data_IF_164070403914
#
_entry.id   IF_164070403914
#
_cell.length_a   1.000
_cell.length_b   1.000
_cell.length_c   1.000
_cell.angle_alpha   90.00
_cell.angle_beta   90.00
_cell.angle_gamma   90.00
#
_symmetry.space_group_name_H-M   'P 1'
#
loop_
_entity.id
_entity.type
_entity.pdbx_description
1 polymer ?
#
# COMPACT_ATOMS: atom_id res chain seq x y z
N UNK A 1 -46.66 76.23 -67.41
CA UNK A 1 -46.50 74.92 -67.79
C UNK A 1 -47.02 74.10 -66.23
N UNK A 2 -47.80 73.50 -65.81
CA UNK A 2 -48.76 72.56 -65.01
C UNK A 2 -47.79 71.48 -65.47
N UNK A 3 -48.26 70.72 -64.29
CA UNK A 3 -47.61 69.03 -64.20
C UNK A 3 -47.67 68.28 -63.12
N UNK A 4 -48.73 68.27 -62.47
CA UNK A 4 -48.82 67.56 -61.63
C UNK A 4 -49.13 66.10 -61.81
N UNK A 5 -48.09 65.46 -60.80
CA UNK A 5 -47.73 63.88 -60.86
C UNK A 5 -48.71 63.61 -59.71
N UNK A 6 -49.30 62.93 -59.66
CA UNK A 6 -49.95 62.10 -58.49
C UNK A 6 -49.25 61.04 -57.85
N UNK A 7 -49.97 61.29 -56.67
CA UNK A 7 -49.38 59.70 -56.05
C UNK A 7 -49.43 58.10 -56.07
N UNK A 8 -48.46 57.48 -55.95
CA UNK A 8 -48.76 56.21 -55.82
C UNK A 8 -48.67 56.11 -54.57
N UNK A 9 -49.69 55.67 -54.63
CA UNK A 9 -50.38 54.39 -53.09
C UNK A 9 -49.26 52.99 -52.97
N UNK A 10 -48.24 52.96 -52.03
CA UNK A 10 -47.71 51.61 -51.90
C UNK A 10 -48.55 50.55 -51.70
N UNK A 11 -48.17 49.51 -52.46
CA UNK A 11 -48.75 48.86 -52.41
C UNK A 11 -48.66 47.18 -51.20
N UNK A 12 -49.43 47.04 -50.51
CA UNK A 12 -49.42 46.12 -49.23
C UNK A 12 -48.16 44.60 -50.19
N UNK A 13 -47.54 44.31 -49.74
CA UNK A 13 -46.49 43.14 -49.67
C UNK A 13 -47.30 42.07 -48.76
N UNK A 14 -48.05 41.43 -49.53
CA UNK A 14 -48.60 40.07 -48.70
C UNK A 14 -47.63 38.88 -48.40
N UNK A 15 -47.09 39.45 -47.31
CA UNK A 15 -46.31 38.43 -46.70
C UNK A 15 -47.29 36.85 -47.29
N UNK A 16 -46.27 35.85 -47.57
CA UNK A 16 -46.61 34.33 -47.43
C UNK A 16 -47.36 33.82 -45.72
N UNK A 17 -47.65 32.88 -45.62
CA UNK A 17 -48.52 32.56 -44.19
C UNK A 17 -47.47 31.66 -44.33
N UNK A 18 -46.72 31.72 -42.87
CA UNK A 18 -45.61 30.18 -42.19
C UNK A 18 -44.51 29.73 -42.88
N UNK A 19 -43.60 30.50 -42.56
CA UNK A 19 -42.69 29.50 -42.91
C UNK A 19 -43.00 29.43 -40.95
N UNK A 20 -43.33 28.54 -40.71
CA UNK A 20 -43.24 27.83 -38.98
C UNK A 20 -41.93 28.26 -39.06
N UNK A 21 -41.77 28.94 -37.68
CA UNK A 21 -40.55 29.02 -36.70
C UNK A 21 -40.16 27.37 -36.20
N UNK A 22 -39.83 27.07 -37.04
CA UNK A 22 -39.27 25.23 -35.97
C UNK A 22 -38.56 25.54 -35.00
N UNK A 23 -38.94 25.63 -33.92
CA UNK A 23 -38.16 25.66 -32.60
C UNK A 23 -36.83 25.09 -32.78
N UNK A 24 -35.71 25.76 -32.83
CA UNK A 24 -34.41 25.23 -32.83
C UNK A 24 -34.35 24.49 -31.59
N UNK A 25 -34.45 23.13 -31.78
CA UNK A 25 -34.64 22.09 -30.39
C UNK A 25 -33.46 21.90 -30.55
N UNK A 26 -32.13 23.22 -29.88
CA UNK A 26 -31.06 22.47 -29.51
C UNK A 26 -31.38 21.47 -28.03
N UNK A 27 -31.14 20.47 -28.47
CA UNK A 27 -31.59 19.65 -27.60
C UNK A 27 -30.04 19.88 -26.37
N UNK A 28 -30.27 20.58 -25.72
CA UNK A 28 -29.18 20.17 -24.53
C UNK A 28 -28.96 19.40 -23.76
N UNK A 29 -28.43 18.96 -24.23
CA UNK A 29 -28.16 16.96 -23.42
C UNK A 29 -27.02 17.77 -21.96
N UNK A 30 -27.85 17.25 -21.18
CA UNK A 30 -27.80 17.75 -19.63
C UNK A 30 -26.36 16.86 -19.16
N UNK A 31 -25.01 17.87 -19.12
CA UNK A 31 -23.60 17.73 -18.99
C UNK A 31 -23.56 16.24 -18.44
N UNK A 32 -24.87 15.75 -17.31
CA UNK A 32 -24.60 14.55 -16.25
C UNK A 32 -25.12 13.68 -16.50
N UNK A 33 -25.81 13.63 -17.96
CA UNK A 33 -26.28 12.77 -19.01
C UNK A 33 -24.90 12.33 -20.04
N UNK A 34 -24.36 13.43 -20.63
CA UNK A 34 -22.86 12.49 -20.80
C UNK A 34 -21.97 12.14 -20.06
N UNK A 35 -22.22 12.85 -18.70
CA UNK A 35 -20.69 11.86 -18.07
C UNK A 35 -21.14 10.41 -17.64
N UNK A 36 -22.80 10.34 -17.20
CA UNK A 36 -23.14 8.81 -17.28
C UNK A 36 -22.66 8.08 -18.03
N UNK A 37 -23.07 8.47 -20.01
CA UNK A 37 -22.82 7.87 -21.05
C UNK A 37 -21.17 7.80 -21.04
N UNK A 38 -20.63 8.60 -20.65
CA UNK A 38 -19.01 8.51 -20.92
C UNK A 38 -18.34 7.49 -19.52
N UNK A 39 -18.79 6.95 -18.51
CA UNK A 39 -18.78 6.38 -17.73
C UNK A 39 -19.00 4.91 -17.85
N UNK A 40 -20.45 4.99 -18.82
CA UNK A 40 -21.12 3.78 -18.96
C UNK A 40 -20.51 2.94 -20.01
N UNK A 41 -20.27 3.59 -21.20
CA UNK A 41 -19.34 3.04 -22.45
C UNK A 41 -18.18 2.77 -22.15
N UNK A 42 -17.42 3.77 -21.24
CA UNK A 42 -15.46 3.53 -20.62
C UNK A 42 -15.47 1.76 -19.77
N UNK A 43 -16.83 1.59 -18.98
CA UNK A 43 -16.96 0.93 -18.19
C UNK A 43 -17.20 -0.45 -18.94
N UNK A 44 -18.14 -0.80 -20.25
CA UNK A 44 -18.40 -1.45 -21.05
C UNK A 44 -16.82 -1.72 -21.56
N UNK A 45 -16.51 -0.95 -22.33
CA UNK A 45 -14.91 -1.05 -22.66
C UNK A 45 -14.40 -1.40 -21.75
N UNK A 46 -13.75 -0.99 -21.01
CA UNK A 46 -12.81 -1.45 -19.68
C UNK A 46 -13.09 -2.43 -19.40
N UNK A 47 -14.35 -3.49 -19.47
CA UNK A 47 -14.97 -4.54 -18.66
C UNK A 47 -14.57 -5.69 -20.14
N UNK A 48 -14.63 -5.36 -21.27
CA UNK A 48 -14.40 -6.31 -22.23
C UNK A 48 -12.71 -5.91 -22.48
N UNK A 49 -12.21 -4.94 -22.19
CA UNK A 49 -10.64 -5.03 -22.43
C UNK A 49 -9.83 -6.17 -20.79
N UNK A 50 -10.73 -5.91 -19.49
CA UNK A 50 -10.32 -6.96 -18.77
C UNK A 50 -10.14 -8.23 -19.04
N UNK A 51 -9.00 -9.23 -19.19
CA UNK A 51 -9.05 -10.37 -19.12
C UNK A 51 -9.91 -11.25 -18.72
N UNK A 52 -11.04 -12.07 -19.21
CA UNK A 52 -11.49 -12.92 -19.53
C UNK A 52 -11.28 -13.90 -18.64
N UNK A 53 -9.89 -14.48 -18.82
CA UNK A 53 -9.10 -15.73 -18.38
C UNK A 53 -8.15 -15.27 -16.80
N UNK A 54 -8.11 -15.15 -15.84
CA UNK A 54 -7.20 -15.47 -14.98
C UNK A 54 -5.51 -15.21 -15.13
N UNK A 55 -4.92 -15.13 -16.66
CA UNK A 55 -3.99 -14.69 -16.73
C UNK A 55 -3.59 -13.84 -17.71
N UNK A 56 -2.60 -12.67 -17.23
CA UNK A 56 -2.52 -11.18 -17.83
C UNK A 56 -2.03 -10.20 -17.00
N UNK A 57 -0.89 -9.02 -17.18
CA UNK A 57 -0.92 -8.69 -16.50
C UNK A 57 -1.64 -7.36 -15.92
N UNK A 58 -2.55 -7.31 -16.25
CA UNK A 58 -4.39 -6.29 -15.87
C UNK A 58 -4.75 -7.20 -15.05
N UNK A 59 -4.75 -8.55 -14.86
CA UNK A 59 -5.23 -9.37 -13.93
C UNK A 59 -4.42 -9.07 -12.43
N UNK A 60 -3.56 -9.18 -13.07
CA UNK A 60 -2.13 -9.20 -11.64
C UNK A 60 -2.52 -7.14 -11.19
N UNK A 61 -2.64 -6.34 -12.03
CA UNK A 61 -2.77 -5.40 -11.62
C UNK A 61 -3.54 -4.94 -9.90
N UNK A 62 -5.31 -5.81 -11.09
CA UNK A 62 -6.36 -6.26 -10.28
C UNK A 62 -6.39 -6.45 -9.02
N UNK A 63 -5.47 -7.57 -9.05
CA UNK A 63 -5.49 -8.43 -7.81
C UNK A 63 -4.77 -7.76 -6.47
N UNK A 64 -3.53 -7.09 -7.26
CA UNK A 64 -2.34 -5.91 -6.20
C UNK A 64 -3.48 -4.99 -5.78
N UNK A 65 -4.48 -4.46 -6.41
CA UNK A 65 -5.72 -3.35 -6.24
C UNK A 65 -6.81 -3.99 -5.15
N UNK A 66 -6.77 -5.33 -5.13
CA UNK A 66 -7.45 -6.55 -4.47
C UNK A 66 -8.69 -5.71 -4.56
N UNK A 67 -9.09 -5.72 -5.96
CA UNK A 67 -10.44 -5.65 -6.74
C UNK A 67 -11.29 -6.78 -7.06
N UNK A 68 -10.37 -8.17 -7.14
CA UNK A 68 -10.46 -9.66 -7.36
C UNK A 68 -11.96 -10.00 -6.58
N UNK A 69 -11.86 -9.64 -5.49
CA UNK A 69 -13.10 -10.21 -4.48
C UNK A 69 -14.25 -9.62 -4.84
N UNK A 70 -14.46 -8.29 -5.73
CA UNK A 70 -15.73 -7.47 -6.43
C UNK A 70 -15.92 -8.24 -7.42
N UNK A 71 -17.62 -7.81 -7.56
CA UNK A 71 -17.78 -8.45 -9.06
C UNK A 71 -17.43 -7.98 -10.05
N UNK A 72 -17.28 -8.46 -11.25
CA UNK A 72 -16.61 -7.61 -12.38
C UNK A 72 -17.44 -6.48 -12.77
N UNK A 73 -18.40 -6.30 -12.81
CA UNK A 73 -18.90 -4.90 -13.33
C UNK A 73 -18.65 -3.79 -12.24
N UNK A 74 -18.44 -4.24 -10.69
CA UNK A 74 -17.81 -2.89 -9.82
C UNK A 74 -16.49 -2.95 -9.85
N UNK A 75 -15.63 -3.81 -9.93
CA UNK A 75 -13.97 -3.42 -10.21
C UNK A 75 -13.97 -2.42 -11.64
N UNK A 76 -15.07 -3.20 -12.73
CA UNK A 76 -14.89 -2.08 -14.06
C UNK A 76 -15.14 -0.54 -13.93
N UNK A 77 -16.06 -0.72 -13.20
CA UNK A 77 -16.91 0.46 -13.13
C UNK A 77 -15.89 1.38 -12.26
N UNK A 78 -15.26 1.15 -10.92
CA UNK A 78 -14.47 1.87 -10.39
C UNK A 78 -13.11 2.11 -10.92
N UNK A 79 -12.18 1.36 -11.78
CA UNK A 79 -11.15 1.78 -12.37
C UNK A 79 -11.34 3.02 -13.87
N UNK A 80 -13.23 2.78 -14.51
CA UNK A 80 -13.09 3.88 -15.41
C UNK A 80 -13.51 4.69 -14.49
N UNK A 81 -14.05 4.81 -13.36
CA UNK A 81 -14.50 6.44 -12.70
C UNK A 81 -13.06 7.32 -12.62
N UNK A 82 -11.76 5.65 -11.88
CA UNK A 82 -10.60 6.62 -11.85
C UNK A 82 -10.00 7.00 -12.66
N UNK A 83 -10.19 6.20 -13.90
CA UNK A 83 -9.19 6.65 -15.54
C UNK A 83 -9.99 7.69 -15.97
N UNK A 84 -11.54 8.53 -15.67
CA UNK A 84 -11.93 9.44 -16.37
C UNK A 84 -11.52 10.41 -15.61
N UNK A 85 -11.58 10.46 -13.85
CA UNK A 85 -11.10 11.07 -12.95
C UNK A 85 -9.22 11.82 -13.19
N UNK A 86 -8.87 11.03 -13.86
CA UNK A 86 -7.56 11.19 -14.25
C UNK A 86 -7.53 11.97 -15.44
N UNK A 87 -7.92 11.43 -16.28
CA UNK A 87 -8.02 12.01 -17.37
C UNK A 87 -8.41 13.67 -17.59
N UNK A 88 -9.76 13.89 -16.97
CA UNK A 88 -9.83 15.22 -16.54
C UNK A 88 -8.74 15.90 -15.59
N UNK A 89 -8.27 15.18 -14.83
CA UNK A 89 -7.30 16.01 -13.99
C UNK A 89 -6.29 16.43 -14.89
N UNK A 90 -5.94 15.56 -15.76
CA UNK A 90 -4.75 16.09 -17.00
C UNK A 90 -4.54 16.77 -18.01
N UNK A 91 -6.48 16.68 -18.33
CA UNK A 91 -6.99 17.88 -19.35
C UNK A 91 -7.04 19.25 -18.53
N UNK A 92 -7.54 18.95 -17.36
CA UNK A 92 -7.12 20.51 -16.87
C UNK A 92 -6.32 21.13 -16.23
N UNK A 93 -5.06 20.14 -16.03
CA UNK A 93 -3.70 20.99 -15.88
C UNK A 93 -3.29 21.22 -17.36
N UNK A 94 -3.16 20.47 -18.48
CA UNK A 94 -2.70 20.96 -19.66
C UNK A 94 -3.61 22.24 -20.07
N UNK A 95 -4.85 22.14 -20.12
CA UNK A 95 -5.33 23.46 -20.12
C UNK A 95 -4.76 24.84 -19.01
N UNK A 96 -5.09 24.59 -18.37
CA UNK A 96 -4.34 25.90 -17.31
C UNK A 96 -3.13 26.04 -17.62
N UNK A 97 -2.25 24.98 -18.25
CA UNK A 97 -0.20 25.43 -19.07
C UNK A 97 -0.86 25.87 -20.11
N UNK A 98 -1.52 26.34 -20.90
CA UNK A 98 -1.47 26.61 -22.03
C UNK A 98 -2.49 28.15 -21.80
N UNK A 99 -3.20 28.17 -20.69
CA UNK A 99 -4.17 29.35 -20.31
C UNK A 99 -2.57 30.23 -19.24
N UNK A 100 -2.35 29.73 -19.46
CA UNK A 100 -0.75 30.28 -18.30
C UNK A 100 0.31 31.17 -19.25
N UNK A 101 0.24 30.41 -20.21
CA UNK A 101 1.58 30.86 -21.17
C UNK A 101 0.76 32.27 -22.22
N UNK A 102 -0.47 32.33 -22.49
CA UNK A 102 -1.05 33.20 -22.66
C UNK A 102 -1.07 34.21 -22.15
N UNK A 103 -1.19 34.10 -20.83
CA UNK A 103 -1.34 35.58 -19.45
C UNK A 103 -0.48 36.78 -19.59
N UNK A 104 -0.76 37.93 -19.75
CA UNK A 104 0.33 39.24 -19.59
C UNK A 104 0.61 39.17 -18.12
N UNK A 105 2.01 38.93 -18.32
CA UNK A 105 2.71 39.15 -16.82
C UNK A 105 3.22 40.38 -16.26
N UNK A 106 2.51 41.70 -16.88
CA UNK A 106 2.21 42.40 -16.21
C UNK A 106 1.41 42.96 -14.93
N UNK A 107 0.39 41.93 -15.00
CA UNK A 107 -0.22 41.57 -14.27
C UNK A 107 -0.31 40.74 -12.99
N UNK A 108 0.71 41.37 -12.46
CA UNK A 108 0.83 39.95 -10.75
C UNK A 108 -0.06 39.71 -9.95
N UNK A 109 -1.42 40.01 -10.30
CA UNK A 109 -2.39 39.26 -9.39
C UNK A 109 -2.79 37.92 -10.15
N UNK A 110 -2.87 37.97 -11.32
CA UNK A 110 -3.60 37.28 -12.16
C UNK A 110 -2.20 35.68 -12.43
N UNK A 111 -1.24 35.66 -12.57
CA UNK A 111 -0.09 35.66 -12.83
C UNK A 111 0.09 34.46 -11.52
N UNK A 112 -0.08 35.29 -10.04
CA UNK A 112 -0.02 34.18 -8.98
C UNK A 112 -1.24 33.60 -8.88
N UNK A 113 -2.32 33.84 -8.65
CA UNK A 113 -3.44 32.98 -8.76
C UNK A 113 -3.39 31.87 -10.21
N UNK A 114 -2.90 31.92 -11.11
CA UNK A 114 -2.75 31.27 -12.31
C UNK A 114 -1.69 30.17 -11.58
N UNK A 115 -0.76 30.90 -10.86
CA UNK A 115 0.49 29.55 -10.23
C UNK A 115 0.16 28.96 -9.39
N UNK A 116 -0.76 29.43 -8.75
CA UNK A 116 -1.28 28.54 -6.73
C UNK A 116 -2.28 27.90 -7.88
N UNK A 117 -2.92 27.74 -8.58
CA UNK A 117 -4.01 27.15 -9.59
C UNK A 117 -3.24 25.62 -9.76
N UNK A 118 -2.29 25.73 -10.25
CA UNK A 118 -0.70 25.01 -11.53
C UNK A 118 -0.64 23.86 -10.29
N UNK A 119 -0.20 24.70 -8.91
CA UNK A 119 0.29 24.25 -7.99
C UNK A 119 -0.39 22.84 -7.16
N UNK A 120 -2.09 23.59 -6.86
CA UNK A 120 -3.22 22.79 -6.74
C UNK A 120 -3.46 21.55 -7.43
N UNK A 121 -3.57 21.73 -8.94
CA UNK A 121 -3.88 20.99 -9.89
C UNK A 121 -2.70 19.52 -10.17
N UNK A 122 -1.62 20.06 -9.85
CA UNK A 122 -0.35 18.97 -8.93
C UNK A 122 -0.62 17.93 -8.01
N UNK A 123 -0.69 19.04 -6.91
CA UNK A 123 -1.08 18.45 -5.31
C UNK A 123 -1.83 17.08 -6.02
N UNK A 124 -3.17 17.51 -6.80
CA UNK A 124 -4.56 16.21 -6.91
C UNK A 124 -4.06 15.70 -8.06
N UNK A 125 -3.12 15.92 -8.95
CA UNK A 125 -2.84 14.63 -9.52
C UNK A 125 -1.95 13.64 -8.76
N UNK A 126 -1.01 14.27 -7.86
CA UNK A 126 -0.30 13.27 -7.08
C UNK A 126 -1.33 12.63 -5.97
N UNK A 127 -1.87 13.02 -5.24
CA UNK A 127 -2.73 12.20 -4.25
C UNK A 127 -3.62 11.61 -5.17
N UNK A 128 -4.12 11.66 -6.60
CA UNK A 128 -4.90 10.69 -7.05
C UNK A 128 -3.79 9.29 -7.40
N UNK A 129 -2.81 9.87 -7.88
CA UNK A 129 -1.98 8.66 -8.50
C UNK A 129 -1.33 7.66 -6.99
N UNK A 130 -1.11 8.64 -5.77
CA UNK A 130 -0.84 8.05 -4.47
C UNK A 130 -2.20 6.77 -4.08
N UNK A 131 -2.93 7.27 -4.28
CA UNK A 131 -4.46 6.47 -4.03
C UNK A 131 -3.96 4.83 -4.14
N UNK A 132 -4.20 4.74 -5.80
CA UNK A 132 -3.91 2.88 -5.79
C UNK A 132 -2.22 2.26 -5.25
N UNK A 133 -1.22 3.43 -5.55
CA UNK A 133 0.09 2.93 -4.64
C UNK A 133 -0.17 2.36 -3.01
N UNK A 134 -0.95 3.51 -2.62
CA UNK A 134 -0.60 3.03 -1.17
C UNK A 134 -1.96 2.08 -0.80
N UNK A 135 -2.58 1.85 -1.23
CA UNK A 135 -3.54 0.10 -1.81
C UNK A 135 -2.88 -0.89 -1.64
N UNK A 136 -1.68 -0.98 -3.06
CA UNK A 136 -0.84 -1.81 -3.22
C UNK A 136 0.06 -1.88 -1.84
N UNK A 137 0.79 -0.60 -1.71
CA UNK A 137 2.18 -1.25 -0.68
C UNK A 137 1.35 -1.47 0.61
N UNK A 138 -0.20 -1.09 1.21
CA UNK A 138 -0.77 -1.50 2.28
C UNK A 138 -0.90 -2.97 2.14
N UNK A 139 -1.30 -3.65 1.66
CA UNK A 139 -1.30 -4.86 1.12
C UNK A 139 0.11 -5.94 1.16
N UNK A 140 0.72 -5.52 0.72
CA UNK A 140 1.87 -5.70 0.50
C UNK A 140 2.91 -6.03 1.84
N UNK A 141 2.73 -4.72 2.65
CA UNK A 141 2.95 -4.51 4.08
C UNK A 141 2.77 -5.69 5.16
N UNK A 142 0.90 -6.02 4.85
CA UNK A 142 0.56 -7.27 5.52
C UNK A 142 1.17 -8.45 5.48
N UNK A 143 1.27 -8.74 4.00
CA UNK A 143 2.13 -9.85 3.66
C UNK A 143 3.42 -10.08 4.26
N UNK A 144 4.37 -9.18 4.58
CA UNK A 144 5.59 -9.13 4.75
C UNK A 144 5.45 -9.18 6.40
N UNK A 145 4.14 -8.48 6.97
CA UNK A 145 4.79 -8.57 8.47
C UNK A 145 4.05 -10.20 8.80
N UNK A 146 3.08 -10.23 8.22
CA UNK A 146 2.66 -11.99 8.54
C UNK A 146 4.42 -12.78 8.37
N UNK A 147 4.79 -12.70 6.88
CA UNK A 147 5.78 -13.59 7.07
C UNK A 147 6.51 -13.55 8.21
N UNK A 148 7.24 -11.96 8.17
CA UNK A 148 7.76 -11.68 9.86
C UNK A 148 7.51 -12.25 11.22
N UNK A 149 6.08 -12.19 11.29
CA UNK A 149 5.82 -12.77 12.77
C UNK A 149 5.90 -14.23 12.48
N UNK A 150 5.87 -14.76 11.35
CA UNK A 150 6.22 -16.36 11.63
C UNK A 150 7.19 -16.58 11.58
N UNK A 151 8.43 -16.01 11.06
CA UNK A 151 10.01 -16.39 11.28
C UNK A 151 10.35 -15.81 12.98
N UNK A 152 9.74 -14.59 13.12
CA UNK A 152 9.82 -14.15 14.79
C UNK A 152 10.02 -14.92 15.71
N UNK A 153 8.90 -15.90 14.98
CA UNK A 153 7.97 -17.31 15.96
C UNK A 153 9.10 -18.08 15.94
N UNK A 154 9.86 -18.29 14.91
CA UNK A 154 10.84 -19.97 14.48
C UNK A 154 11.96 -18.90 15.19
N UNK A 155 12.11 -18.46 15.40
CA UNK A 155 13.65 -18.20 15.61
C UNK A 155 13.51 -17.79 17.05
N UNK A 156 12.11 -17.86 17.70
CA UNK A 156 12.46 -17.61 19.21
C UNK A 156 12.65 -19.48 19.74
N UNK A 157 11.37 -19.78 19.03
CA UNK A 157 11.58 -21.74 18.66
C UNK A 157 13.36 -21.90 18.93
N UNK A 158 13.83 -21.35 18.06
CA UNK A 158 15.06 -21.81 17.80
C UNK A 158 16.13 -21.59 18.92
N UNK A 159 16.07 -20.09 19.51
CA UNK A 159 16.70 -19.53 20.89
C UNK A 159 16.63 -20.45 21.69
N UNK A 160 14.92 -20.65 21.99
CA UNK A 160 14.70 -21.48 23.06
C UNK A 160 15.55 -22.85 23.63
N UNK A 161 15.58 -23.63 22.18
CA UNK A 161 15.65 -24.94 22.10
C UNK A 161 17.37 -25.01 21.83
N UNK A 162 18.35 -24.28 21.50
CA UNK A 162 19.81 -23.48 22.11
C UNK A 162 19.91 -23.67 23.38
N UNK A 163 19.04 -22.58 24.17
CA UNK A 163 19.44 -22.62 25.69
C UNK A 163 19.08 -23.59 26.51
N UNK A 164 18.54 -24.82 25.86
CA UNK A 164 18.28 -26.25 26.23
C UNK A 164 19.88 -27.23 26.22
N UNK A 165 20.63 -26.60 25.58
CA UNK A 165 21.68 -27.20 24.82
C UNK A 165 23.01 -26.43 25.73
N UNK A 166 22.63 -25.27 26.55
CA UNK A 166 23.20 -24.97 27.30
C UNK A 166 24.43 -24.86 28.03
N UNK A 167 25.42 -24.69 28.47
CA UNK A 167 26.57 -25.63 29.33
C UNK A 167 27.23 -24.08 29.94
N UNK A 168 27.88 -24.70 31.28
CA UNK A 168 28.67 -23.23 32.10
C UNK A 168 29.78 -24.21 32.43
N UNK A 169 31.27 -23.43 32.18
CA UNK A 169 32.37 -24.02 32.73
C UNK A 169 32.75 -23.32 34.79
N UNK A 170 32.44 -24.71 35.20
CA UNK A 170 32.78 -24.24 36.51
C UNK A 170 33.92 -24.39 37.18
N UNK A 171 34.82 -23.46 37.61
CA UNK A 171 36.27 -24.16 38.48
C UNK A 171 36.01 -24.51 39.91
N UNK A 172 35.83 -25.94 39.83
CA UNK A 172 35.90 -26.91 41.20
C UNK A 172 37.29 -26.96 41.73
N UNK A 173 37.46 -27.18 42.63
CA UNK A 173 38.71 -27.71 43.64
C UNK A 173 38.95 -29.05 43.59
N UNK A 174 39.84 -29.71 42.68
CA UNK A 174 39.70 -31.21 42.65
C UNK A 174 39.76 -31.96 44.03
N UNK A 175 38.84 -32.94 44.19
CA UNK A 175 39.23 -34.18 44.82
C UNK A 175 40.08 -35.26 44.72
N UNK A 176 40.72 -35.95 45.59
CA UNK A 176 41.07 -37.15 45.68
C UNK A 176 40.02 -38.22 45.56
N UNK A 177 40.05 -40.12 45.48
CA UNK A 177 39.20 -41.26 45.34
C UNK A 177 38.58 -40.81 47.16
N UNK A 178 39.21 -40.16 48.20
CA UNK A 178 38.64 -40.25 49.28
C UNK A 178 37.85 -38.84 49.45
N UNK A 179 37.79 -37.92 48.70
CA UNK A 179 36.86 -36.94 48.73
C UNK A 179 37.50 -35.83 49.70
N UNK A 180 39.17 -36.06 49.77
CA UNK A 180 39.87 -34.64 50.34
C UNK A 180 40.21 -33.92 49.28
N UNK A 181 40.06 -32.71 49.39
CA UNK A 181 40.58 -31.29 48.51
C UNK A 181 42.08 -31.56 48.27
N UNK A 182 42.73 -31.08 46.57
CA UNK A 182 43.99 -31.35 46.96
C UNK A 182 44.74 -30.06 46.47
N UNK A 183 46.16 -29.65 46.82
CA UNK A 183 46.48 -28.86 47.17
C UNK A 183 47.88 -28.85 46.15
N UNK A 184 48.77 -27.63 45.62
CA UNK A 184 49.82 -27.97 45.43
C UNK A 184 50.67 -28.38 46.09
N UNK A 185 52.02 -29.05 45.84
CA UNK A 185 52.94 -29.35 47.16
C UNK A 185 54.00 -28.20 47.00
N UNK A 186 54.10 -27.96 48.08
CA UNK A 186 54.71 -26.87 48.54
C UNK A 186 56.20 -27.67 48.29
N UNK A 187 57.38 -26.78 48.42
CA UNK A 187 58.93 -27.11 48.49
C UNK A 187 59.64 -27.79 49.29
N UNK A 188 58.43 -28.19 50.59
CA UNK A 188 58.72 -29.19 51.62
C UNK A 188 58.29 -30.91 50.88
N UNK A 189 57.36 -30.43 50.04
CA UNK A 189 56.94 -31.76 50.13
C UNK A 189 55.30 -32.25 50.22
N UNK A 190 54.69 -30.96 50.80
CA UNK A 190 53.45 -30.88 51.91
C UNK A 190 52.59 -30.31 51.09
N UNK A 191 51.27 -30.20 51.01
CA UNK A 191 50.21 -29.88 50.50
C UNK A 191 50.02 -28.10 50.78
N UNK A 192 50.44 -27.41 50.02
CA UNK A 192 50.66 -25.90 50.59
C UNK A 192 48.58 -25.52 50.05
N UNK A 193 48.35 -25.24 51.20
CA UNK A 193 47.01 -24.76 51.44
C UNK A 193 46.63 -23.17 51.26
N UNK A 194 47.26 -22.57 50.39
CA UNK A 194 47.13 -21.52 49.69
C UNK A 194 47.02 -21.66 48.46
N UNK A 195 47.64 -22.86 47.78
CA UNK A 195 47.75 -23.03 46.31
C UNK A 195 46.24 -24.18 45.78
N UNK A 196 45.32 -23.99 45.99
CA UNK A 196 44.00 -25.06 45.54
C UNK A 196 44.31 -25.40 43.90
N UNK A 197 44.13 -27.14 44.42
CA UNK A 197 44.33 -27.62 42.37
C UNK A 197 42.67 -27.55 42.14
N UNK A 198 42.32 -26.14 41.08
CA UNK A 198 41.33 -26.27 40.22
C UNK A 198 41.33 -26.47 39.23
N UNK A 199 40.49 -27.89 38.77
CA UNK A 199 39.59 -28.30 37.79
C UNK A 199 38.74 -27.52 36.96
N UNK A 200 38.34 -27.32 35.93
CA UNK A 200 37.54 -26.93 35.20
C UNK A 200 36.56 -28.04 34.81
N UNK A 201 35.50 -28.00 34.99
CA UNK A 201 34.05 -28.74 34.68
C UNK A 201 33.13 -28.20 34.38
N UNK A 202 32.92 -28.93 32.90
CA UNK A 202 31.58 -28.32 32.13
C UNK A 202 30.55 -28.91 32.60
N UNK A 203 29.77 -27.93 32.98
CA UNK A 203 28.24 -28.81 33.34
C UNK A 203 27.50 -28.24 33.03
N UNK A 204 25.94 -28.82 32.69
CA UNK A 204 24.84 -27.87 32.53
C UNK A 204 24.54 -26.75 32.73
N UNK A 205 24.07 -25.73 32.05
CA UNK A 205 23.65 -24.56 32.66
C UNK A 205 22.46 -24.06 32.72
N UNK A 206 21.87 -24.62 33.97
CA UNK A 206 20.46 -25.13 34.62
C UNK A 206 19.91 -23.63 34.58
N UNK A 207 20.11 -22.02 34.88
CA UNK A 207 19.57 -21.49 34.85
C UNK A 207 18.90 -21.36 32.82
N UNK A 208 19.87 -21.10 32.22
CA UNK A 208 19.63 -20.95 31.04
C UNK A 208 18.51 -21.79 30.15
N UNK A 209 18.84 -23.46 30.68
CA UNK A 209 17.67 -24.30 30.06
C UNK A 209 16.52 -24.31 30.58
N UNK A 210 16.35 -23.87 31.83
CA UNK A 210 15.27 -23.76 32.41
C UNK A 210 14.44 -22.39 31.79
N UNK A 211 15.56 -21.20 31.47
CA UNK A 211 14.38 -20.07 30.86
C UNK A 211 14.14 -20.61 29.44
N UNK A 212 14.67 -21.84 28.73
CA UNK A 212 14.54 -22.01 27.68
C UNK A 212 13.84 -22.57 27.64
N UNK A 213 13.20 -23.58 28.76
CA UNK A 213 11.86 -24.37 28.74
C UNK A 213 10.51 -23.59 28.66
N UNK A 214 10.91 -22.59 30.16
CA UNK A 214 9.56 -21.58 30.04
C UNK A 214 9.19 -20.81 28.87
N UNK A 215 10.38 -20.39 27.14
CA UNK A 215 10.23 -19.97 26.94
C UNK A 215 9.24 -21.18 25.68
N UNK A 216 9.66 -21.67 25.86
CA UNK A 216 8.98 -22.71 24.84
C UNK A 216 7.28 -22.94 25.21
N UNK A 217 7.14 -22.82 26.93
CA UNK A 217 6.02 -23.68 27.06
C UNK A 217 5.12 -21.93 26.74
N UNK A 218 5.52 -21.17 26.99
CA UNK A 218 4.68 -19.52 26.59
C UNK A 218 4.24 -19.35 24.72
N UNK A 219 5.42 -19.95 24.29
CA UNK A 219 4.96 -19.83 22.78
C UNK A 219 3.29 -21.17 22.13
N UNK A 220 4.18 -22.46 23.13
CA UNK A 220 3.44 -23.41 23.24
C UNK A 220 1.48 -22.90 23.35
N UNK A 221 1.39 -22.13 24.45
CA UNK A 221 0.25 -21.59 25.29
C UNK A 221 -0.54 -20.69 24.13
N UNK A 222 0.44 -19.80 23.23
CA UNK A 222 -0.08 -18.95 22.82
C UNK A 222 -0.57 -19.01 21.17
N UNK A 223 -0.47 -20.20 20.60
CA UNK A 223 -0.76 -21.11 19.51
C UNK A 223 -0.88 -22.37 19.64
N UNK A 224 -1.75 -23.23 19.21
CA UNK A 224 -1.98 -24.89 19.46
C UNK A 224 -1.35 -25.50 17.90
N UNK A 225 -1.04 -24.64 17.06
CA UNK A 225 -0.39 -25.31 16.11
C UNK A 225 1.01 -25.59 16.85
N UNK A 226 1.65 -24.35 16.90
CA UNK A 226 2.92 -24.43 17.81
C UNK A 226 3.30 -25.60 19.06
N UNK A 227 1.92 -25.50 20.30
CA UNK A 227 2.03 -26.74 20.89
C UNK A 227 2.67 -28.27 20.06
N UNK A 228 1.96 -28.77 19.40
CA UNK A 228 1.77 -29.88 18.40
C UNK A 228 3.47 -30.26 17.95
N UNK A 229 4.20 -29.09 17.56
CA UNK A 229 5.38 -28.91 16.62
C UNK A 229 6.62 -28.80 18.15
N UNK A 230 6.54 -28.36 19.41
CA UNK A 230 7.00 -28.29 20.39
C UNK A 230 7.11 -29.46 21.06
N UNK A 231 6.29 -30.61 21.52
CA UNK A 231 5.86 -31.69 21.83
C UNK A 231 6.87 -32.87 20.62
N UNK A 232 7.07 -32.62 19.54
CA UNK A 232 7.93 -33.31 18.59
C UNK A 232 9.54 -32.95 18.71
N UNK A 233 9.67 -31.71 19.51
CA UNK A 233 11.11 -31.71 19.72
C UNK A 233 12.15 -32.24 21.24
N UNK A 234 10.38 -32.25 21.78
CA UNK A 234 10.90 -32.61 23.26
C UNK A 234 11.22 -33.59 23.46
#
# INVERSE_FOLDING_TARGET
MGGARRGAKPFPLRHPPGVANLPDVTMTIPLWLMLLLVVGLGSAVVAWLLPREGTGPAHEWVEKLGLDHLPRPISAVSVTIWGVLFALFLYGLVWLLIDLAARDQGNMRDFRTSLLAVAAMVAGVSGLVAFPLTLIRTRQGERQTYAREQDLVTDRINKAVENLGAEKTVRRHRKNSKGVLLYEDGEDKKPDFKKPIITEETVPNLEVRIGGLFALDRIARENLGFHVQIMQIL
#
